data_IF_690766615999
#
_entry.id   IF_690766615999
#
_cell.length_a   1.000
_cell.length_b   1.000
_cell.length_c   1.000
_cell.angle_alpha   90.00
_cell.angle_beta   90.00
_cell.angle_gamma   90.00
#
_symmetry.space_group_name_H-M   'P 1'
#
loop_
_entity.id
_entity.type
_entity.pdbx_description
1 polymer ?
#
# COMPACT_ATOMS: atom_id res chain seq x y z
N UNK A 1 -12.36 -0.61 7.12
CA UNK A 1 -12.05 -1.64 8.51
C UNK A 1 -12.08 -3.16 7.94
N UNK A 2 -10.49 -3.15 8.58
CA UNK A 2 -9.87 -4.65 7.42
C UNK A 2 -10.38 -5.67 8.07
N UNK A 3 -10.27 -6.81 7.32
CA UNK A 3 -10.35 -8.06 7.80
C UNK A 3 -9.84 -8.51 8.80
N UNK A 4 -9.72 -9.32 10.14
CA UNK A 4 -8.78 -9.55 11.29
C UNK A 4 -8.05 -10.84 9.98
N UNK A 5 -6.48 -10.23 9.84
CA UNK A 5 -5.75 -11.30 9.59
C UNK A 5 -5.24 -12.26 10.62
N UNK A 6 -5.81 -13.61 10.81
CA UNK A 6 -5.67 -14.62 11.50
C UNK A 6 -4.06 -14.53 12.49
N UNK A 7 -4.96 -14.75 13.98
CA UNK A 7 -3.69 -14.06 15.04
C UNK A 7 -3.00 -15.27 15.33
N UNK A 8 -2.89 -16.64 15.10
CA UNK A 8 -2.18 -17.75 14.99
C UNK A 8 -1.17 -17.62 13.49
N UNK A 9 -0.35 -17.05 13.05
CA UNK A 9 0.70 -17.68 12.03
C UNK A 9 1.93 -18.29 12.92
N UNK A 10 2.02 -19.71 13.23
CA UNK A 10 2.29 -20.40 13.45
C UNK A 10 3.73 -20.68 12.48
N UNK A 11 5.12 -20.16 13.09
CA UNK A 11 6.32 -20.27 12.03
C UNK A 11 6.27 -20.82 10.94
N UNK A 12 6.01 -21.02 9.76
CA UNK A 12 6.39 -22.35 8.91
C UNK A 12 7.56 -21.72 8.12
N UNK A 13 8.87 -22.99 8.64
CA UNK A 13 10.27 -22.77 8.19
C UNK A 13 11.10 -23.62 9.13
N UNK A 14 12.37 -23.64 8.61
CA UNK A 14 13.12 -24.48 9.71
C UNK A 14 13.31 -23.71 10.76
N UNK A 15 13.56 -24.52 11.79
CA UNK A 15 13.88 -24.00 13.24
C UNK A 15 14.73 -23.07 13.22
N UNK A 16 14.96 -21.84 13.61
CA UNK A 16 16.13 -21.48 14.18
C UNK A 16 17.36 -21.89 15.24
N UNK A 17 18.17 -22.41 14.92
CA UNK A 17 19.18 -23.00 15.88
C UNK A 17 20.11 -22.03 16.49
N UNK A 18 19.47 -20.84 17.38
CA UNK A 18 19.44 -20.04 18.15
C UNK A 18 20.20 -20.19 18.98
N UNK A 19 19.74 -21.19 19.78
CA UNK A 19 20.18 -22.19 21.56
C UNK A 19 21.80 -22.89 21.38
N UNK A 20 21.84 -23.71 19.94
CA UNK A 20 22.74 -24.24 19.43
C UNK A 20 24.18 -23.52 19.27
N UNK A 21 23.87 -22.26 18.42
CA UNK A 21 24.24 -21.11 18.19
C UNK A 21 25.12 -20.56 18.67
N UNK A 22 24.64 -20.35 20.14
CA UNK A 22 24.83 -19.45 21.04
C UNK A 22 25.67 -20.67 22.56
N UNK A 23 25.91 -21.59 22.15
CA UNK A 23 26.11 -22.94 23.09
C UNK A 23 27.53 -23.47 22.28
N UNK A 24 27.49 -22.87 21.12
CA UNK A 24 28.41 -23.06 20.30
C UNK A 24 29.81 -22.43 20.27
N UNK A 25 29.29 -21.10 20.66
CA UNK A 25 30.19 -19.79 20.52
C UNK A 25 30.74 -19.65 22.00
N UNK A 26 30.06 -20.17 23.11
CA UNK A 26 30.61 -20.45 24.30
C UNK A 26 31.82 -21.19 24.55
N UNK A 27 31.35 -22.47 23.65
CA UNK A 27 32.80 -23.28 23.66
C UNK A 27 33.60 -23.28 22.69
N UNK A 28 34.01 -21.98 21.77
CA UNK A 28 34.98 -21.83 21.31
C UNK A 28 35.49 -20.64 21.97
N UNK A 29 35.10 -19.96 22.91
CA UNK A 29 35.76 -18.68 23.83
C UNK A 29 36.07 -19.42 24.67
N UNK A 30 35.73 -21.11 25.28
CA UNK A 30 36.32 -21.72 26.72
C UNK A 30 37.70 -22.30 25.74
N UNK A 31 37.90 -21.93 23.94
CA UNK A 31 38.82 -22.64 24.13
C UNK A 31 39.00 -24.23 22.99
N UNK A 32 37.81 -24.65 22.95
CA UNK A 32 37.06 -26.17 22.23
C UNK A 32 37.68 -26.04 21.00
N UNK A 33 38.06 -26.99 19.75
CA UNK A 33 38.44 -27.31 18.85
C UNK A 33 36.74 -26.80 18.47
N UNK A 34 36.73 -26.41 17.08
CA UNK A 34 36.00 -26.25 16.06
C UNK A 34 34.71 -28.19 15.62
N UNK A 35 35.53 -28.54 15.32
CA UNK A 35 34.97 -29.68 14.96
C UNK A 35 34.06 -30.61 16.26
N UNK A 36 34.77 -30.40 17.60
CA UNK A 36 34.36 -30.88 18.91
C UNK A 36 33.55 -30.09 19.44
N UNK A 37 33.44 -29.10 19.35
CA UNK A 37 32.28 -28.08 19.59
C UNK A 37 31.09 -28.32 19.09
N UNK A 38 31.17 -28.99 17.29
CA UNK A 38 29.92 -28.74 16.69
C UNK A 38 29.39 -30.58 16.75
N UNK A 39 30.20 -31.31 17.20
CA UNK A 39 29.62 -32.59 17.92
C UNK A 39 28.74 -32.23 19.41
N UNK A 40 29.20 -32.08 20.53
CA UNK A 40 28.90 -31.55 21.71
C UNK A 40 27.31 -30.62 21.07
N UNK A 41 27.51 -30.00 20.24
CA UNK A 41 26.23 -28.71 20.01
C UNK A 41 25.15 -29.60 19.08
N UNK A 42 25.76 -31.20 18.51
CA UNK A 42 24.87 -31.98 17.65
C UNK A 42 24.29 -31.38 16.43
N UNK A 43 25.24 -30.51 15.90
CA UNK A 43 25.64 -29.85 14.60
C UNK A 43 26.62 -30.40 13.94
N UNK A 44 26.31 -29.81 12.39
CA UNK A 44 27.37 -30.52 11.08
C UNK A 44 28.15 -29.34 11.28
N UNK A 45 29.51 -29.87 11.24
CA UNK A 45 30.38 -29.10 11.06
C UNK A 45 30.58 -27.76 9.83
N UNK A 46 29.75 -28.26 9.13
CA UNK A 46 29.22 -26.88 7.90
C UNK A 46 28.49 -25.62 8.27
N UNK A 47 27.71 -26.44 9.43
CA UNK A 47 26.74 -25.58 10.03
C UNK A 47 27.57 -24.72 11.37
N UNK A 48 28.35 -25.16 11.77
CA UNK A 48 29.01 -23.93 12.75
C UNK A 48 30.44 -23.46 12.22
N UNK A 49 31.02 -23.79 11.03
CA UNK A 49 31.27 -23.29 9.67
C UNK A 49 30.98 -21.88 8.98
N UNK A 50 29.67 -21.99 9.11
CA UNK A 50 28.91 -21.11 8.43
C UNK A 50 28.54 -20.14 9.47
N UNK A 51 27.93 -20.43 10.71
CA UNK A 51 28.16 -19.43 11.78
C UNK A 51 28.92 -18.61 11.96
N UNK A 52 30.45 -19.26 11.75
CA UNK A 52 31.73 -18.57 12.42
C UNK A 52 32.20 -18.14 11.12
N UNK A 53 31.98 -18.50 9.75
CA UNK A 53 31.71 -17.19 8.35
C UNK A 53 31.36 -15.63 8.13
N UNK A 54 30.08 -15.92 9.06
CA UNK A 54 29.15 -15.02 8.62
C UNK A 54 28.41 -15.31 7.54
N UNK A 55 28.76 -16.32 6.86
CA UNK A 55 28.01 -16.43 5.45
C UNK A 55 26.60 -17.04 5.78
N UNK A 56 25.94 -15.66 5.91
CA UNK A 56 24.87 -15.61 5.45
C UNK A 56 24.05 -15.60 3.86
N UNK A 57 24.38 -16.59 3.05
CA UNK A 57 23.84 -16.80 2.03
C UNK A 57 22.33 -15.95 1.60
N UNK A 58 21.64 -15.66 3.02
CA UNK A 58 20.28 -14.83 2.58
C UNK A 58 20.53 -13.17 2.59
N UNK A 59 21.69 -13.05 2.84
CA UNK A 59 21.82 -11.41 2.39
C UNK A 59 21.18 -11.05 1.02
N UNK A 60 20.09 -11.92 0.46
CA UNK A 60 19.74 -11.24 -1.25
C UNK A 60 21.03 -9.88 -1.56
N UNK A 61 22.36 -9.78 -1.77
CA UNK A 61 22.32 -8.61 -2.35
C UNK A 61 21.19 -8.44 -3.14
N UNK A 62 20.94 -7.24 -3.64
CA UNK A 62 19.80 -6.49 -4.28
C UNK A 62 18.84 -5.98 -3.85
N UNK A 63 18.83 -6.25 -2.56
CA UNK A 63 17.53 -5.26 -1.97
C UNK A 63 18.16 -3.87 -2.06
N UNK A 64 17.83 -3.32 -3.41
CA UNK A 64 17.49 -2.02 -3.83
C UNK A 64 15.70 -1.99 -2.73
N UNK A 65 15.62 -0.84 -1.92
CA UNK A 65 14.71 -0.28 -1.61
C UNK A 65 13.77 -0.16 -2.56
N UNK A 66 12.14 -1.21 -2.78
CA UNK A 66 11.39 -1.00 -3.87
C UNK A 66 11.54 0.94 -4.01
N UNK A 67 12.00 0.38 -5.45
CA UNK A 67 11.72 2.05 -6.22
C UNK A 67 10.35 2.38 -5.30
N UNK A 68 10.52 3.54 -4.00
CA UNK A 68 8.95 3.76 -3.41
C UNK A 68 7.96 4.29 -4.93
N UNK A 69 7.17 3.64 -4.81
CA UNK A 69 6.47 3.96 -6.25
C UNK A 69 6.42 5.53 -6.17
N UNK A 70 7.19 6.29 -7.22
CA UNK A 70 6.73 7.54 -7.60
C UNK A 70 5.22 7.53 -7.71
N UNK A 71 4.36 7.88 -7.23
CA UNK A 71 3.01 7.37 -7.23
C UNK A 71 2.61 8.25 -8.23
N UNK A 72 2.40 6.72 -9.13
CA UNK A 72 1.63 7.37 -10.84
C UNK A 72 0.69 8.34 -10.81
N UNK A 73 1.36 9.67 -10.82
CA UNK A 73 0.26 10.47 -11.14
C UNK A 73 -0.31 10.09 -12.56
N UNK A 74 -1.34 10.20 -12.91
CA UNK A 74 -1.89 10.01 -13.99
C UNK A 74 -1.79 11.20 -14.68
N UNK A 75 -1.20 11.25 -16.03
CA UNK A 75 -1.05 12.70 -16.70
C UNK A 75 -2.78 13.59 -16.80
N UNK A 76 -2.71 14.62 -16.49
CA UNK A 76 -3.54 15.51 -16.05
C UNK A 76 -4.01 15.86 -17.71
N UNK A 77 -5.09 15.00 -18.16
CA UNK A 77 -5.51 15.56 -19.41
C UNK A 77 -5.90 17.20 -19.63
N UNK A 78 -5.97 17.51 -20.95
CA UNK A 78 -6.18 18.73 -20.99
C UNK A 78 -6.39 19.55 -20.71
N UNK A 79 -7.99 18.58 -20.38
CA UNK A 79 -9.23 19.33 -19.55
C UNK A 79 -9.07 19.93 -18.25
N UNK A 80 -8.18 19.62 -17.23
CA UNK A 80 -7.59 19.86 -15.64
C UNK A 80 -6.58 20.77 -16.20
N UNK A 81 -6.51 21.90 -14.90
CA UNK A 81 -5.63 23.28 -15.18
C UNK A 81 -4.11 21.69 -14.55
N UNK A 82 -3.07 21.99 -14.68
CA UNK A 82 -1.64 21.41 -13.75
C UNK A 82 -1.45 22.35 -13.00
N UNK A 83 -0.04 21.92 -12.33
CA UNK A 83 0.39 22.70 -11.55
C UNK A 83 1.36 24.03 -12.28
N UNK A 84 1.65 23.71 -13.00
CA UNK A 84 2.23 24.98 -14.21
C UNK A 84 1.11 26.00 -14.02
N UNK A 85 -0.37 25.89 -14.81
CA UNK A 85 -1.29 26.18 -15.31
C UNK A 85 -1.31 27.10 -13.62
N UNK A 86 -1.54 26.56 -12.34
CA UNK A 86 -2.23 26.81 -11.28
C UNK A 86 -0.95 28.10 -10.81
N UNK A 87 0.45 27.67 -11.50
CA UNK A 87 2.03 28.94 -11.23
C UNK A 87 1.27 30.32 -12.07
N UNK A 88 0.71 29.78 -12.75
CA UNK A 88 1.03 31.15 -13.99
C UNK A 88 -0.14 31.78 -13.67
N UNK A 89 -1.79 31.16 -13.42
CA UNK A 89 -2.72 32.18 -12.88
C UNK A 89 -2.25 32.49 -11.86
N UNK A 90 -1.29 32.00 -10.27
CA UNK A 90 -0.61 33.05 -9.28
C UNK A 90 0.26 34.07 -10.13
N UNK A 91 0.70 34.29 -10.68
CA UNK A 91 1.70 35.25 -11.58
C UNK A 91 0.99 36.22 -11.52
N UNK A 92 -0.05 36.10 -12.41
CA UNK A 92 -1.17 36.88 -13.81
C UNK A 92 -1.75 37.95 -12.64
N UNK A 93 -2.36 36.95 -11.36
CA UNK A 93 -3.05 37.62 -10.21
C UNK A 93 -2.44 38.55 -9.62
N UNK A 94 -1.03 38.23 -9.00
CA UNK A 94 -0.20 39.42 -8.48
C UNK A 94 0.64 40.49 -9.38
N UNK A 95 0.67 40.26 -10.71
CA UNK A 95 0.25 41.42 -11.64
C UNK A 95 -0.67 42.38 -11.85
N UNK A 96 -1.65 41.86 -10.68
CA UNK A 96 -3.34 42.93 -11.22
C UNK A 96 -4.10 42.01 -12.87
N UNK A 97 -3.38 41.04 -13.21
CA UNK A 97 -4.44 41.02 -14.51
C UNK A 97 -5.77 40.61 -14.38
N UNK A 98 -6.53 40.94 -14.96
CA UNK A 98 -8.26 40.66 -15.17
C UNK A 98 -8.28 38.73 -15.23
N UNK A 99 -9.03 38.50 -14.71
CA UNK A 99 -9.24 36.77 -15.04
C UNK A 99 -9.73 36.69 -16.37
N UNK A 100 -10.48 37.67 -17.46
CA UNK A 100 -11.02 37.65 -18.40
C UNK A 100 -9.27 37.52 -19.51
N UNK A 101 -8.37 38.48 -19.09
CA UNK A 101 -7.23 37.95 -19.97
C UNK A 101 -6.52 37.06 -19.63
N UNK A 102 -6.08 36.96 -18.29
CA UNK A 102 -5.67 35.23 -17.71
C UNK A 102 -5.78 34.15 -18.77
N UNK A 103 -7.32 34.08 -18.51
CA UNK A 103 -8.27 32.64 -19.91
C UNK A 103 -7.88 33.25 -20.93
N UNK A 104 -8.05 34.18 -21.53
CA UNK A 104 -7.81 34.28 -22.80
C UNK A 104 -6.30 34.10 -23.54
N UNK A 105 -5.18 34.24 -22.58
CA UNK A 105 -3.45 33.90 -22.92
C UNK A 105 -3.55 32.43 -22.56
N UNK A 106 -4.63 31.81 -21.04
CA UNK A 106 -4.42 30.56 -21.33
C UNK A 106 -5.31 29.34 -22.13
N UNK A 107 -5.64 30.33 -23.10
CA UNK A 107 -7.05 29.53 -24.29
C UNK A 107 -8.05 28.81 -23.18
N UNK A 108 -8.44 29.21 -22.54
CA UNK A 108 -9.60 29.07 -21.59
C UNK A 108 -10.73 29.64 -21.14
N UNK A 109 -11.49 28.89 -20.71
CA UNK A 109 -13.04 29.99 -20.14
C UNK A 109 -12.52 30.58 -19.04
N UNK A 110 -13.05 31.57 -19.27
CA UNK A 110 -13.15 32.90 -18.03
C UNK A 110 -13.68 31.91 -16.58
N UNK A 111 -14.43 31.47 -16.64
CA UNK A 111 -15.42 30.57 -15.75
C UNK A 111 -14.40 29.40 -15.12
N UNK A 112 -13.95 28.90 -16.04
CA UNK A 112 -12.58 28.29 -15.33
C UNK A 112 -11.54 28.76 -14.56
N UNK A 113 -10.85 30.03 -14.68
CA UNK A 113 -9.49 30.45 -13.75
C UNK A 113 -10.66 31.36 -12.80
N UNK A 114 -12.10 31.84 -12.61
CA UNK A 114 -12.79 31.94 -12.00
C UNK A 114 -13.20 30.74 -10.37
N UNK A 115 -13.46 29.72 -11.08
CA UNK A 115 -13.75 28.79 -10.40
C UNK A 115 -12.51 27.85 -9.75
N UNK A 116 -11.72 27.76 -10.31
CA UNK A 116 -10.07 27.76 -9.23
C UNK A 116 -9.60 28.76 -8.52
N UNK A 117 -9.95 29.47 -9.01
CA UNK A 117 -9.94 30.85 -7.70
C UNK A 117 -10.49 30.62 -6.23
N UNK A 118 -11.53 30.55 -6.75
CA UNK A 118 -12.77 30.56 -5.70
C UNK A 118 -12.65 29.53 -5.11
N UNK A 119 -12.44 28.59 -5.54
CA UNK A 119 -12.40 26.92 -4.82
C UNK A 119 -11.31 26.67 -3.77
N UNK A 120 -10.00 27.51 -4.54
CA UNK A 120 -8.44 27.24 -3.70
C UNK A 120 -8.08 28.54 -3.09
N UNK A 121 -8.48 29.72 -2.94
CA UNK A 121 -8.36 30.84 -2.20
C UNK A 121 -7.71 30.42 -0.82
N UNK A 122 -7.17 31.19 -0.11
CA UNK A 122 -7.23 30.88 1.31
C UNK A 122 -8.18 31.19 2.07
N UNK A 123 -8.69 30.40 3.12
CA UNK A 123 -9.96 30.74 3.18
C UNK A 123 -10.21 32.38 3.94
N UNK A 124 -9.01 32.48 5.26
CA UNK A 124 -8.91 33.63 6.03
C UNK A 124 -8.09 34.79 5.08
N UNK A 125 -7.33 34.61 4.40
CA UNK A 125 -6.53 35.48 3.90
C UNK A 125 -6.75 36.28 2.40
N UNK A 126 -7.46 34.91 1.82
CA UNK A 126 -7.85 35.21 0.14
C UNK A 126 -6.99 35.01 -0.69
N UNK A 127 -5.62 34.51 -0.36
CA UNK A 127 -4.53 34.54 -1.27
C UNK A 127 -5.00 33.51 -1.97
N UNK A 128 -4.26 33.36 -3.10
CA UNK A 128 -4.26 32.48 -4.36
C UNK A 128 -2.66 31.91 -4.34
N UNK A 129 -2.61 30.19 -3.65
CA UNK A 129 -1.25 29.71 -3.42
C UNK A 129 -1.50 28.55 -4.31
N UNK A 130 -0.03 28.35 -4.82
CA UNK A 130 -0.89 27.47 -6.39
C UNK A 130 -0.43 26.47 -5.86
N UNK A 131 0.44 26.13 -4.91
CA UNK A 131 1.31 24.90 -4.87
C UNK A 131 0.03 24.06 -3.33
N UNK A 132 -0.50 25.50 -3.02
CA UNK A 132 -2.10 24.66 -1.78
C UNK A 132 -3.32 24.24 -2.25
N UNK A 133 -3.68 25.24 -3.64
CA UNK A 133 -4.03 24.83 -4.82
C UNK A 133 -4.05 23.21 -5.63
N UNK A 134 -3.37 23.33 -5.71
CA UNK A 134 -2.44 21.92 -5.94
C UNK A 134 -2.91 20.65 -5.31
N UNK A 135 -2.44 20.37 -4.36
CA UNK A 135 -2.36 19.83 -3.01
C UNK A 135 -3.96 19.62 -2.66
N UNK A 136 -4.96 20.45 -3.04
CA UNK A 136 -6.39 20.64 -2.41
C UNK A 136 -6.94 19.93 -3.35
N UNK A 137 -6.43 20.18 -5.01
CA UNK A 137 -6.99 19.33 -6.23
C UNK A 137 -6.88 17.80 -6.31
N UNK A 138 -5.61 17.52 -5.86
CA UNK A 138 -4.59 16.42 -5.44
C UNK A 138 -6.17 15.73 -4.64
N UNK A 139 -5.96 16.14 -3.39
CA UNK A 139 -6.75 15.69 -2.28
C UNK A 139 -8.20 15.20 -2.65
N UNK A 140 -8.99 15.93 -3.58
CA UNK A 140 -10.05 15.83 -3.93
C UNK A 140 -10.31 14.84 -5.33
N UNK A 141 -9.35 14.36 -5.90
CA UNK A 141 -8.95 13.27 -6.94
C UNK A 141 -9.74 12.38 -6.63
N UNK A 142 -9.60 11.63 -5.57
CA UNK A 142 -9.86 10.45 -5.19
C UNK A 142 -11.34 10.00 -5.40
N UNK A 143 -11.96 9.28 -6.17
CA UNK A 143 -13.44 8.98 -6.04
C UNK A 143 -13.45 7.40 -5.46
N UNK A 144 -13.22 7.49 -4.19
CA UNK A 144 -12.94 6.16 -3.66
C UNK A 144 -14.70 5.79 -4.02
N UNK A 145 -14.69 4.73 -4.38
CA UNK A 145 -16.18 3.82 -4.18
C UNK A 145 -16.14 3.01 -3.00
N UNK A 146 -17.18 2.74 -2.30
CA UNK A 146 -17.51 1.49 -1.44
C UNK A 146 -17.43 -0.12 -1.73
N UNK A 147 -16.38 -0.28 -1.41
CA UNK A 147 -16.55 -1.88 -2.34
C UNK A 147 -17.88 -2.41 -2.07
N UNK A 148 -18.56 -3.47 -2.79
CA UNK A 148 -19.58 -4.59 -2.37
C UNK A 148 -19.43 -5.20 -0.88
N UNK A 149 -18.55 -5.51 -0.77
CA UNK A 149 -18.41 -6.28 0.61
C UNK A 149 -18.46 -5.14 1.77
N UNK A 150 -17.79 -3.93 1.47
CA UNK A 150 -17.27 -3.46 2.51
C UNK A 150 -18.77 -2.54 2.73
N UNK A 151 -19.48 -2.06 1.91
CA UNK A 151 -20.72 -1.65 1.78
C UNK A 151 -21.67 -3.13 2.63
N UNK A 152 -21.87 -4.10 2.31
CA UNK A 152 -22.64 -5.20 2.74
C UNK A 152 -22.08 -5.72 4.03
N UNK A 153 -22.97 -5.48 5.23
CA UNK A 153 -22.24 -6.06 6.28
C UNK A 153 -22.43 -7.86 6.68
N UNK A 154 -23.68 -8.33 5.80
CA UNK A 154 -23.88 -9.81 5.16
C UNK A 154 -23.04 -10.35 4.70
N UNK A 155 -22.90 -9.55 3.63
CA UNK A 155 -21.65 -10.29 2.69
C UNK A 155 -20.49 -10.68 3.67
N UNK A 156 -20.03 -9.30 4.29
CA UNK A 156 -18.85 -9.57 4.88
C UNK A 156 -18.91 -10.38 5.79
N UNK A 157 -19.71 -10.43 6.53
CA UNK A 157 -19.64 -11.92 7.87
C UNK A 157 -19.68 -12.85 7.15
N UNK A 158 -20.24 -13.42 6.29
CA UNK A 158 -20.24 -14.44 5.80
C UNK A 158 -19.27 -15.31 5.08
N UNK A 159 -18.48 -14.08 4.22
CA UNK A 159 -16.79 -14.07 3.66
C UNK A 159 -15.62 -14.43 5.11
N UNK A 160 -16.03 -13.53 6.16
CA UNK A 160 -15.13 -13.53 6.85
C UNK A 160 -15.18 -15.25 7.85
N UNK A 161 -16.67 -15.29 7.45
CA UNK A 161 -16.67 -17.27 8.53
C UNK A 161 -16.10 -18.05 7.36
N UNK A 162 -16.42 -17.87 6.27
CA UNK A 162 -16.01 -18.94 5.37
C UNK A 162 -13.98 -18.66 5.26
N UNK A 163 -13.49 -17.93 5.59
CA UNK A 163 -12.26 -17.55 5.41
C UNK A 163 -11.81 -18.25 6.48
N UNK A 164 -12.03 -18.13 7.86
CA UNK A 164 -11.92 -18.69 9.28
C UNK A 164 -11.61 -20.06 9.20
N UNK A 165 -12.68 -20.84 8.08
CA UNK A 165 -12.48 -22.38 7.87
C UNK A 165 -11.42 -22.49 6.69
N UNK A 166 -10.94 -21.32 6.17
CA UNK A 166 -9.84 -21.98 5.42
C UNK A 166 -10.61 -22.07 4.51
N UNK A 167 -11.74 -21.32 3.20
CA UNK A 167 -11.83 -21.91 2.41
C UNK A 167 -10.69 -20.64 1.57
N UNK A 168 -10.44 -21.48 -0.49
CA UNK A 168 -10.18 -20.31 -1.06
C UNK A 168 -11.04 -19.47 -1.36
N UNK A 169 -10.60 -17.87 -1.96
CA UNK A 169 -12.02 -17.17 -2.40
C UNK A 169 -12.93 -17.44 -3.70
N UNK A 170 -12.01 -18.66 -4.30
CA UNK A 170 -12.99 -19.03 -5.84
C UNK A 170 -13.81 -19.77 -4.74
N UNK A 171 -13.88 -20.91 -3.89
CA UNK A 171 -14.68 -21.61 -3.10
C UNK A 171 -15.82 -20.54 -2.44
N UNK A 172 -15.57 -20.02 -1.97
CA UNK A 172 -16.15 -18.68 -1.00
C UNK A 172 -17.46 -17.94 -2.24
N UNK A 173 -16.62 -17.60 -3.52
CA UNK A 173 -17.55 -17.08 -4.70
C UNK A 173 -18.17 -18.11 -5.15
N UNK A 174 -17.85 -18.93 -5.50
CA UNK A 174 -18.89 -20.25 -5.86
C UNK A 174 -19.70 -20.70 -5.07
N UNK A 175 -19.68 -20.91 -3.53
CA UNK A 175 -21.12 -21.36 -2.64
C UNK A 175 -21.79 -20.21 -2.49
N UNK A 176 -21.35 -18.79 -2.30
CA UNK A 176 -22.25 -17.61 -2.46
C UNK A 176 -23.43 -17.58 -3.68
N UNK A 177 -22.84 -18.01 -4.60
CA UNK A 177 -23.92 -18.49 -6.23
C UNK A 177 -25.06 -19.33 -5.95
N UNK A 178 -24.92 -20.55 -4.69
CA UNK A 178 -25.50 -21.65 -4.61
C UNK A 178 -26.10 -21.47 -2.96
N UNK A 179 -25.73 -20.92 -2.23
CA UNK A 179 -26.21 -20.47 -1.42
C UNK A 179 -27.63 -19.19 -1.48
N UNK A 180 -27.29 -18.36 -2.08
CA UNK A 180 -28.07 -17.06 -2.18
C UNK A 180 -28.00 -17.03 -3.67
N UNK A 181 -29.05 -17.73 -4.47
CA UNK A 181 -29.30 -17.84 -5.92
C UNK A 181 -29.95 -16.33 -6.44
N UNK A 182 -30.95 -15.78 -5.67
CA UNK A 182 -31.97 -15.20 -6.20
C UNK A 182 -31.41 -13.28 -5.56
N UNK A 183 -30.63 -13.32 -4.49
CA UNK A 183 -29.88 -12.08 -4.20
C UNK A 183 -28.60 -11.87 -4.76
N UNK A 184 -28.58 -10.86 -5.88
CA UNK A 184 -27.46 -10.50 -6.51
C UNK A 184 -26.80 -9.55 -5.47
N UNK A 185 -27.03 -8.84 -4.92
CA UNK A 185 -26.05 -8.34 -3.67
C UNK A 185 -25.11 -9.20 -2.87
N UNK A 186 -25.33 -10.56 -2.52
CA UNK A 186 -24.70 -11.77 -2.34
C UNK A 186 -23.42 -12.03 -3.13
N UNK A 187 -23.63 -11.80 -4.59
CA UNK A 187 -22.55 -12.61 -5.61
C UNK A 187 -21.74 -11.76 -5.66
N UNK A 188 -20.55 -12.17 -5.16
CA UNK A 188 -19.02 -11.29 -5.77
C UNK A 188 -17.70 -12.62 -6.47
N UNK A 189 -17.28 -12.01 -7.11
CA UNK A 189 -15.88 -12.80 -8.19
C UNK A 189 -15.06 -12.81 -6.92
N UNK A 190 -14.29 -14.25 -7.16
CA UNK A 190 -12.92 -13.97 -6.08
C UNK A 190 -12.04 -13.15 -6.14
N UNK A 191 -12.12 -12.26 -7.02
CA UNK A 191 -10.92 -11.27 -7.33
C UNK A 191 -11.00 -10.55 -6.07
N UNK A 192 -12.29 -9.68 -6.25
CA UNK A 192 -13.17 -9.01 -5.23
C UNK A 192 -12.78 -9.13 -4.06
N UNK A 193 -12.92 -10.29 -3.26
CA UNK A 193 -12.34 -11.15 -2.23
C UNK A 193 -11.17 -10.80 -1.83
N UNK A 194 -10.16 -11.10 -2.83
CA UNK A 194 -8.67 -11.05 -2.97
C UNK A 194 -8.52 -9.31 -2.46
N UNK A 195 -9.02 -8.70 -3.63
CA UNK A 195 -8.56 -6.90 -3.40
C UNK A 195 -9.51 -6.48 -1.78
N UNK A 196 -10.51 -7.31 -1.31
CA UNK A 196 -11.25 -6.82 -0.07
C UNK A 196 -9.58 -7.20 1.01
N UNK A 197 -9.01 -8.24 1.16
CA UNK A 197 -7.89 -8.59 1.79
C UNK A 197 -6.58 -8.25 1.49
N UNK A 198 -6.28 -7.89 0.41
CA UNK A 198 -5.24 -7.12 0.27
C UNK A 198 -5.01 -5.42 0.40
N UNK A 199 -6.23 -4.79 -0.17
CA UNK A 199 -6.10 -3.21 0.03
C UNK A 199 -6.59 -2.80 0.91
N UNK A 200 -7.48 -3.78 2.11
CA UNK A 200 -7.80 -3.25 3.31
C UNK A 200 -9.07 -2.57 2.70
N UNK A 201 -10.27 -2.75 3.35
CA UNK A 201 -11.54 -1.98 2.96
C UNK A 201 -11.47 -0.76 3.85
#
# INVERSE_FOLDING_TARGET
MAFDVRADRSPQGPKPLLAERTKFFELISNGYGFREAAKIVGVTYRTTKRWRSGDNRTKKAGMVAPIGERPYRPRLSSRYLSERDRVFIADRVLAGWSLRAIAAEMKRSPSTISREISRNAHPDSGDYRPYAAQARADSRRPRPKVGKIAGNGELRAFVQAKLDLRWSPEQISRTLRREFPDREEMRVVHETIYLALYVGA
#
